data_IF_668628644473
#
_entry.id   IF_668628644473
#
_cell.length_a   1.000
_cell.length_b   1.000
_cell.length_c   1.000
_cell.angle_alpha   90.00
_cell.angle_beta   90.00
_cell.angle_gamma   90.00
#
_symmetry.space_group_name_H-M   'P 1'
#
loop_
_entity.id
_entity.type
_entity.pdbx_description
1 polymer ?
#
# COMPACT_ATOMS: atom_id res chain seq x y z
N UNK A 1 8.64 19.82 3.13
CA UNK A 1 7.16 18.89 2.93
C UNK A 1 6.49 20.13 1.81
N UNK A 2 6.62 21.08 1.53
CA UNK A 2 5.84 22.20 0.32
C UNK A 2 7.01 21.81 -1.16
N UNK A 3 7.77 21.10 -0.98
CA UNK A 3 8.80 20.71 -2.18
C UNK A 3 8.26 18.98 -3.03
N UNK A 4 7.44 18.20 -1.89
CA UNK A 4 6.79 16.84 -2.05
C UNK A 4 5.04 17.70 -2.63
N UNK A 5 4.66 18.35 -2.90
CA UNK A 5 3.26 18.98 -3.30
C UNK A 5 3.77 19.22 -4.77
N UNK A 6 5.05 19.37 -5.08
CA UNK A 6 5.02 20.55 -6.72
C UNK A 6 5.38 19.16 -8.00
N UNK A 7 5.40 17.93 -7.72
CA UNK A 7 5.29 16.76 -8.46
C UNK A 7 4.25 15.70 -8.46
N UNK A 8 3.30 15.42 -9.68
CA UNK A 8 2.38 14.51 -9.75
C UNK A 8 2.62 13.64 -8.79
N UNK A 9 3.46 13.06 -9.07
CA UNK A 9 4.34 11.41 -8.42
C UNK A 9 3.81 11.66 -7.12
N UNK A 10 4.91 12.40 -6.39
CA UNK A 10 4.41 12.36 -5.12
C UNK A 10 3.40 12.94 -4.34
N UNK A 11 2.84 13.59 -5.36
CA UNK A 11 1.09 14.08 -4.70
C UNK A 11 0.07 13.05 -4.65
N UNK A 12 0.06 12.10 -5.73
CA UNK A 12 -0.71 10.79 -5.50
C UNK A 12 -0.03 9.84 -4.76
N UNK A 13 1.32 9.66 -4.36
CA UNK A 13 1.81 9.25 -2.77
C UNK A 13 1.06 9.86 -1.66
N UNK A 14 0.98 11.06 -1.59
CA UNK A 14 0.67 11.79 -0.17
C UNK A 14 -1.13 11.44 -0.53
N UNK A 15 -1.73 11.06 -1.00
CA UNK A 15 -3.25 11.56 -0.91
C UNK A 15 -3.61 9.55 -0.68
N UNK A 16 -2.45 8.84 -1.41
CA UNK A 16 -2.90 7.08 -0.94
C UNK A 16 -2.43 7.17 0.21
N UNK A 17 -1.53 8.10 0.94
CA UNK A 17 -0.99 7.85 2.59
C UNK A 17 -2.04 8.85 2.69
N UNK A 18 -2.67 9.36 2.90
CA UNK A 18 -3.95 9.93 3.77
C UNK A 18 -5.27 8.81 3.57
N UNK A 19 -5.50 8.63 2.58
CA UNK A 19 -6.54 7.39 2.26
C UNK A 19 -6.14 6.37 3.37
N UNK A 20 -4.98 5.97 3.25
CA UNK A 20 -4.56 4.66 3.67
C UNK A 20 -4.29 4.87 5.39
N UNK A 21 -4.01 5.69 6.07
CA UNK A 21 -4.25 6.27 7.20
C UNK A 21 -5.33 6.81 8.02
N UNK A 22 -6.40 7.33 7.29
CA UNK A 22 -7.90 7.16 7.18
C UNK A 22 -8.90 5.76 7.36
N UNK A 23 -8.34 5.19 6.50
CA UNK A 23 -8.72 3.61 6.41
C UNK A 23 -8.29 2.89 7.76
N UNK A 24 -7.11 3.39 8.37
CA UNK A 24 -6.00 2.36 9.36
C UNK A 24 -7.10 3.07 10.74
N UNK A 25 -7.37 4.66 10.74
CA UNK A 25 -8.10 4.65 11.67
C UNK A 25 -9.73 4.18 11.66
N UNK A 26 -10.38 4.18 10.81
CA UNK A 26 -11.86 3.82 10.58
C UNK A 26 -11.93 2.15 11.09
N UNK A 27 -10.99 1.40 10.32
CA UNK A 27 -10.90 0.15 10.44
C UNK A 27 -10.06 -0.08 12.17
N UNK A 28 -9.49 0.84 12.46
CA UNK A 28 -9.36 0.73 14.35
C UNK A 28 -10.01 1.08 15.05
N UNK A 29 -11.30 1.56 14.68
CA UNK A 29 -12.68 2.04 15.33
C UNK A 29 -13.63 1.07 15.45
N UNK A 30 -13.39 -0.04 14.29
CA UNK A 30 -14.15 -1.24 13.87
C UNK A 30 -13.68 -2.13 14.68
N UNK A 31 -12.05 -2.31 14.96
CA UNK A 31 -11.48 -3.44 15.08
C UNK A 31 -12.22 -3.36 16.67
N UNK A 32 -11.95 -2.32 17.62
CA UNK A 32 -12.47 -2.07 18.90
C UNK A 32 -13.79 -2.43 18.93
N UNK A 33 -14.46 -1.98 17.98
CA UNK A 33 -16.05 -2.70 18.65
C UNK A 33 -16.56 -3.99 18.15
N UNK A 34 -15.19 -4.75 17.15
CA UNK A 34 -15.46 -6.14 16.79
C UNK A 34 -14.61 -6.88 18.40
N UNK A 35 -14.11 -6.38 19.25
CA UNK A 35 -13.17 -6.69 20.34
C UNK A 35 -14.38 -6.66 21.31
N UNK A 36 -15.12 -5.98 21.83
CA UNK A 36 -16.16 -5.74 22.86
C UNK A 36 -17.26 -6.65 22.52
N UNK A 37 -17.65 -7.28 21.38
CA UNK A 37 -18.58 -7.91 21.15
C UNK A 37 -18.03 -9.20 20.85
N UNK A 38 -16.54 -10.02 21.19
CA UNK A 38 -16.34 -11.17 21.10
C UNK A 38 -16.15 -11.43 22.61
N UNK A 39 -16.18 -13.07 22.53
CA UNK A 39 -16.21 -13.43 24.37
C UNK A 39 -15.18 -13.37 24.68
N UNK A 40 -13.83 -13.73 23.40
CA UNK A 40 -12.71 -13.96 24.12
C UNK A 40 -12.08 -12.33 23.78
N UNK A 41 -12.87 -11.44 23.38
CA UNK A 41 -12.38 -9.51 23.46
C UNK A 41 -10.99 -9.83 22.34
N UNK A 42 -10.67 -10.84 21.68
CA UNK A 42 -9.69 -10.57 20.27
C UNK A 42 -10.67 -9.85 19.23
N UNK A 43 -10.02 -9.25 18.55
CA UNK A 43 -10.26 -8.98 17.13
C UNK A 43 -10.36 -10.15 16.12
N UNK A 44 -11.22 -10.16 15.32
CA UNK A 44 -11.30 -11.20 14.11
C UNK A 44 -10.09 -11.01 13.35
N UNK A 45 -9.26 -12.31 12.63
CA UNK A 45 -8.05 -11.74 11.71
C UNK A 45 -8.08 -10.85 11.19
N UNK A 46 -8.70 -10.87 10.05
CA UNK A 46 -8.50 -10.01 8.78
C UNK A 46 -8.88 -8.51 9.41
N UNK A 47 -9.72 -8.44 10.48
CA UNK A 47 -9.97 -6.95 11.05
C UNK A 47 -8.92 -6.14 11.40
N UNK A 48 -7.99 -7.18 12.33
CA UNK A 48 -6.75 -7.17 12.97
C UNK A 48 -5.56 -6.53 11.61
N UNK A 49 -5.58 -7.81 10.62
CA UNK A 49 -4.36 -6.95 9.53
C UNK A 49 -4.90 -6.21 8.55
N UNK A 50 -6.66 -5.81 8.31
CA UNK A 50 -6.94 -4.92 7.99
C UNK A 50 -6.26 -3.38 8.46
N UNK A 51 -6.60 -3.21 9.69
CA UNK A 51 -5.92 -2.10 10.62
C UNK A 51 -4.75 -2.28 10.78
N UNK A 52 -4.01 -2.88 10.56
CA UNK A 52 -2.44 -2.73 10.77
C UNK A 52 -1.56 -2.20 9.48
N UNK A 53 -2.17 -2.70 8.56
CA UNK A 53 -1.52 -3.44 7.19
C UNK A 53 -2.33 -1.85 6.17
N UNK A 54 -3.23 -1.29 6.93
CA UNK A 54 -3.73 0.35 6.57
C UNK A 54 -2.59 1.42 6.98
N UNK A 55 -2.24 1.56 8.39
CA UNK A 55 -1.41 2.02 8.94
C UNK A 55 0.03 2.03 8.52
N UNK A 56 0.65 0.76 8.16
CA UNK A 56 2.17 0.69 7.65
C UNK A 56 2.10 1.03 6.65
N UNK A 57 0.87 0.71 5.62
CA UNK A 57 0.74 1.26 3.90
C UNK A 57 1.09 2.41 3.71
N UNK A 58 0.10 3.26 4.77
CA UNK A 58 0.44 4.95 4.53
C UNK A 58 1.66 5.50 4.65
N UNK A 59 2.33 5.25 5.95
CA UNK A 59 4.22 5.28 5.97
C UNK A 59 4.94 4.96 4.87
N UNK A 60 4.54 3.76 4.17
CA UNK A 60 4.88 3.18 2.55
C UNK A 60 4.75 4.07 1.69
N UNK A 61 3.05 4.85 1.97
CA UNK A 61 3.13 5.71 0.65
C UNK A 61 4.03 6.78 0.63
N UNK A 62 4.12 7.30 2.44
CA UNK A 62 5.18 8.96 2.80
C UNK A 62 6.03 8.14 2.20
N UNK A 63 6.91 7.12 2.21
CA UNK A 63 8.18 6.93 1.68
C UNK A 63 8.35 6.89 0.79
N UNK A 64 7.48 6.53 -0.60
CA UNK A 64 7.06 6.34 -1.91
C UNK A 64 7.19 8.12 -2.56
N UNK A 65 6.10 8.65 -1.26
CA UNK A 65 6.22 10.12 -2.32
C UNK A 65 7.53 10.87 -2.13
N UNK A 66 8.07 10.57 -1.14
CA UNK A 66 9.81 11.03 -0.79
C UNK A 66 10.59 10.40 -2.37
N UNK A 67 10.79 9.35 -2.66
CA UNK A 67 11.43 9.09 -3.48
C UNK A 67 10.64 9.48 -4.86
N UNK A 68 9.72 9.08 -4.89
CA UNK A 68 9.10 9.77 -6.36
C UNK A 68 9.46 11.30 -6.36
N UNK A 69 9.13 11.96 -5.60
CA UNK A 69 10.03 13.59 -5.56
C UNK A 69 11.19 13.57 -6.84
N UNK A 70 12.39 12.72 -5.96
CA UNK A 70 13.24 12.56 -6.16
C UNK A 70 13.84 11.99 -7.56
N UNK A 71 13.02 11.15 -7.70
CA UNK A 71 13.21 10.41 -9.28
C UNK A 71 12.56 11.04 -10.51
N UNK A 72 11.01 12.19 -9.71
CA UNK A 72 11.12 12.93 -10.97
C UNK A 72 11.79 14.18 -10.93
N UNK A 73 12.74 14.83 -10.29
CA UNK A 73 13.94 15.36 -10.55
C UNK A 73 15.58 15.05 -11.61
N UNK A 74 15.03 13.69 -11.84
CA UNK A 74 16.44 12.76 -11.95
C UNK A 74 16.10 12.75 -13.65
N UNK A 75 16.95 12.14 -14.30
CA UNK A 75 16.64 12.19 -16.03
C UNK A 75 16.09 10.93 -16.23
N UNK A 76 14.58 9.79 -14.90
CA UNK A 76 13.97 9.14 -14.99
C UNK A 76 13.00 9.78 -16.36
N UNK A 77 12.53 9.17 -17.03
CA UNK A 77 11.17 9.62 -17.42
C UNK A 77 9.74 10.05 -16.71
N UNK A 78 9.37 11.05 -16.77
CA UNK A 78 7.83 11.23 -15.69
C UNK A 78 7.04 10.03 -15.78
N UNK A 79 6.54 9.74 -16.65
CA UNK A 79 5.93 8.69 -16.95
C UNK A 79 5.91 7.10 -16.15
N UNK A 80 7.40 7.13 -16.25
CA UNK A 80 7.95 5.76 -15.73
C UNK A 80 8.27 5.89 -14.29
N UNK A 81 8.50 7.21 -13.56
CA UNK A 81 8.68 7.53 -12.11
C UNK A 81 6.68 7.78 -11.65
N UNK A 82 5.66 8.02 -12.74
CA UNK A 82 4.76 7.74 -12.26
C UNK A 82 4.11 6.77 -11.92
N UNK A 83 4.31 5.82 -12.74
CA UNK A 83 3.64 4.38 -13.20
C UNK A 83 4.14 3.12 -11.82
N UNK A 84 5.75 3.82 -11.55
CA UNK A 84 6.44 3.15 -11.00
C UNK A 84 5.92 3.74 -9.44
N UNK A 85 5.27 4.96 -8.66
CA UNK A 85 4.43 5.31 -8.08
C UNK A 85 3.38 4.42 -7.39
N UNK A 86 2.36 4.51 -8.44
CA UNK A 86 0.77 4.05 -8.84
C UNK A 86 1.00 2.95 -8.51
N UNK A 87 1.79 1.96 -9.38
CA UNK A 87 1.95 1.00 -9.17
C UNK A 87 2.09 -0.22 -7.79
N UNK A 88 2.95 0.17 -7.11
CA UNK A 88 2.91 -0.09 -5.95
C UNK A 88 1.56 0.29 -4.57
N UNK A 89 1.66 1.17 -4.89
CA UNK A 89 0.10 2.14 -4.26
C UNK A 89 -1.52 1.56 -4.33
N UNK A 90 -1.57 0.89 -5.62
CA UNK A 90 -2.71 0.00 -5.94
C UNK A 90 -2.54 -0.87 -5.44
N UNK A 91 -1.41 -1.71 -5.50
CA UNK A 91 -1.24 -2.91 -4.50
C UNK A 91 -2.21 -3.36 -3.32
N UNK A 92 -1.31 -2.12 -2.54
CA UNK A 92 -1.37 -1.85 -1.30
C UNK A 92 -3.26 -1.88 -0.97
N UNK A 93 -3.45 -0.83 -1.66
CA UNK A 93 -5.49 -0.30 -1.59
C UNK A 93 -5.95 -1.54 -1.75
N UNK A 94 -5.50 -2.38 -3.12
CA UNK A 94 -6.38 -4.02 -3.32
C UNK A 94 -6.30 -4.53 -2.36
N UNK A 95 -4.87 -4.76 -1.58
CA UNK A 95 -4.84 -5.67 -0.43
C UNK A 95 -5.82 -5.25 0.79
N UNK A 96 -5.62 -3.83 1.18
CA UNK A 96 -6.12 -3.41 2.18
C UNK A 96 -8.05 -3.83 2.27
N UNK A 97 -8.30 -3.48 0.77
CA UNK A 97 -9.60 -3.50 0.24
C UNK A 97 -9.98 -5.22 0.49
N UNK A 98 -9.33 -6.33 0.30
CA UNK A 98 -9.72 -7.36 0.42
C UNK A 98 -9.88 -8.00 1.82
N UNK A 99 -8.65 -7.36 2.69
CA UNK A 99 -8.69 -7.74 4.29
C UNK A 99 -9.84 -7.13 4.74
N UNK A 100 -10.73 -5.94 4.24
CA UNK A 100 -11.99 -5.13 4.44
C UNK A 100 -12.89 -6.23 4.41
N UNK A 101 -12.86 -7.22 3.13
CA UNK A 101 -13.81 -8.22 2.73
C UNK A 101 -13.71 -9.27 3.45
N UNK A 102 -12.87 -9.78 3.49
CA UNK A 102 -12.38 -10.72 4.06
C UNK A 102 -12.67 -10.51 6.08
N UNK A 103 -12.36 -9.38 6.61
CA UNK A 103 -12.75 -8.93 7.59
C UNK A 103 -14.45 -9.35 8.24
N UNK A 104 -15.15 -8.72 7.01
CA UNK A 104 -16.65 -8.36 7.17
C UNK A 104 -17.66 -9.89 7.28
N UNK A 105 -16.49 -10.90 6.28
CA UNK A 105 -17.31 -12.38 6.01
C UNK A 105 -16.69 -12.94 7.30
N UNK A 106 -15.75 -12.31 8.38
CA UNK A 106 -15.50 -13.16 9.10
C UNK A 106 -14.74 -14.63 8.95
N UNK A 107 -14.25 -13.80 8.23
CA UNK A 107 -13.23 -15.88 7.07
C UNK A 107 -11.92 -15.42 8.16
N UNK A 108 -11.41 -16.73 9.17
CA UNK A 108 -10.20 -16.91 9.44
C UNK A 108 -9.38 -17.71 9.19
N UNK A 109 -9.54 -18.85 8.10
CA UNK A 109 -8.57 -19.39 7.19
C UNK A 109 -7.68 -18.94 6.92
N UNK A 110 -6.53 -19.55 6.29
CA UNK A 110 -5.69 -19.01 5.22
C UNK A 110 -6.09 -19.00 3.66
N UNK A 111 -6.34 -18.20 2.88
CA UNK A 111 -6.39 -17.49 2.09
C UNK A 111 -6.27 -18.37 0.77
N UNK A 112 -4.56 -18.48 1.52
CA UNK A 112 -3.95 -19.56 0.16
C UNK A 112 -4.04 -20.93 0.60
N UNK A 113 -4.60 -21.40 1.59
CA UNK A 113 -4.88 -22.77 1.67
C UNK A 113 -6.41 -23.24 1.48
N UNK A 114 -7.22 -22.69 1.49
CA UNK A 114 -8.20 -22.93 0.70
C UNK A 114 -9.02 -21.94 -0.39
N UNK A 115 -7.73 -21.79 -1.11
CA UNK A 115 -7.97 -21.05 -2.65
C UNK A 115 -8.41 -21.65 -3.19
N UNK A 116 -9.69 -21.08 -3.61
CA UNK A 116 -10.39 -21.81 -5.22
C UNK A 116 -10.04 -21.17 -6.80
N UNK A 117 -9.34 -20.34 -6.41
CA UNK A 117 -8.67 -20.20 -7.81
C UNK A 117 -7.49 -19.84 -7.62
N UNK A 118 -6.37 -21.14 -7.86
CA UNK A 118 -5.09 -20.79 -6.89
C UNK A 118 -4.07 -20.43 -8.31
N UNK A 119 -4.66 -20.55 -9.42
CA UNK A 119 -4.24 -20.41 -10.72
C UNK A 119 -3.92 -18.31 -10.82
N UNK A 120 -5.07 -17.90 -10.63
CA UNK A 120 -5.35 -16.52 -10.47
C UNK A 120 -4.71 -15.73 -9.48
N UNK A 121 -4.35 -16.48 -7.87
CA UNK A 121 -4.01 -15.73 -6.63
C UNK A 121 -2.45 -15.89 -7.32
N UNK A 122 -2.06 -17.34 -7.69
CA UNK A 122 -0.40 -16.65 -8.32
C UNK A 122 0.30 -15.94 -9.09
N UNK A 123 -1.16 -15.82 -9.91
CA UNK A 123 -0.36 -14.44 -11.29
C UNK A 123 -0.65 -13.23 -10.82
N UNK A 124 -1.42 -12.70 -9.49
CA UNK A 124 -1.69 -11.61 -8.72
C UNK A 124 -0.75 -11.33 -7.67
N UNK A 125 -0.58 -12.30 -7.19
CA UNK A 125 0.63 -12.06 -6.53
C UNK A 125 2.40 -11.84 -7.19
N UNK A 126 2.37 -12.74 -8.39
CA UNK A 126 3.64 -12.32 -9.24
C UNK A 126 3.53 -10.72 -9.50
N UNK A 127 2.55 -10.49 -9.91
CA UNK A 127 1.91 -9.03 -10.48
C UNK A 127 2.82 -7.86 -9.43
N UNK A 128 1.89 -8.31 -8.49
CA UNK A 128 2.10 -7.32 -7.27
C UNK A 128 3.70 -7.39 -6.75
N UNK A 129 4.40 -8.78 -6.99
CA UNK A 129 5.93 -8.75 -6.44
C UNK A 129 6.34 -7.82 -7.31
N UNK A 130 6.31 -7.85 -8.62
CA UNK A 130 7.01 -7.18 -9.89
C UNK A 130 6.70 -5.57 -9.30
N UNK A 131 5.30 -5.16 -9.20
CA UNK A 131 5.13 -3.90 -9.32
C UNK A 131 5.66 -3.01 -8.35
N UNK A 132 6.02 -3.82 -7.23
CA UNK A 132 5.99 -3.42 -5.80
C UNK A 132 7.95 -3.35 -5.91
N UNK A 133 8.24 -3.96 -6.12
CA UNK A 133 10.24 -4.06 -6.34
C UNK A 133 10.48 -3.61 -7.51
N UNK A 134 9.78 -3.94 -8.51
CA UNK A 134 9.93 -3.16 -9.77
C UNK A 134 9.81 -1.80 -9.59
N UNK A 135 8.85 -1.33 -9.41
CA UNK A 135 8.93 0.01 -9.08
C UNK A 135 9.43 0.75 -7.96
N UNK A 136 9.21 0.44 -6.96
CA UNK A 136 10.58 1.13 -5.83
C UNK A 136 11.58 1.12 -6.49
N UNK A 137 12.15 0.07 -7.04
CA UNK A 137 13.58 -0.01 -7.41
C UNK A 137 13.89 1.64 -8.83
N UNK A 138 13.10 1.23 -9.51
CA UNK A 138 12.90 2.74 -10.65
C UNK A 138 13.20 4.02 -9.55
N UNK A 139 12.30 4.02 -8.53
CA UNK A 139 12.35 5.33 -7.69
C UNK A 139 13.53 5.79 -7.07
N UNK A 140 14.45 4.09 -6.57
CA UNK A 140 15.45 4.49 -5.89
C UNK A 140 16.29 4.76 -6.96
N UNK A 141 16.36 4.14 -8.23
CA UNK A 141 17.35 4.56 -9.19
C UNK A 141 17.53 5.99 -9.48
N UNK A 142 15.70 6.74 -9.36
CA UNK A 142 16.16 7.58 -9.75
C UNK A 142 16.12 9.41 -8.70
N UNK A 143 16.16 8.77 -7.30
CA UNK A 143 16.72 9.37 -6.75
C UNK A 143 18.43 9.12 -6.65
N UNK A 144 19.22 8.01 -6.63
CA UNK A 144 20.33 7.68 -6.99
C UNK A 144 21.06 8.78 -8.16
N UNK A 145 20.39 8.51 -9.10
CA UNK A 145 21.14 9.73 -10.43
C UNK A 145 20.57 10.77 -9.73
N UNK A 146 19.64 11.27 -9.05
CA UNK A 146 19.30 12.84 -8.79
C UNK A 146 20.72 13.48 -7.60
N UNK A 147 21.23 12.41 -6.87
CA UNK A 147 21.95 12.60 -6.06
C UNK A 147 23.48 12.89 -6.73
N UNK A 148 23.61 12.03 -7.80
CA UNK A 148 24.81 12.55 -9.20
C UNK A 148 25.14 13.78 -9.60
N UNK A 149 24.04 14.52 -9.36
CA UNK A 149 23.89 15.88 -10.12
C UNK A 149 24.33 17.14 -9.20
N UNK A 150 24.16 16.57 -7.39
CA UNK A 150 24.93 17.56 -6.62
C UNK A 150 26.29 18.07 -6.67
#
# INVERSE_FOLDING_TARGET
MDQLITTTASLVALYAAALFFMTGLLTGAWKYVAMTRSESYRAPFYVDVAHRASLLYAFAAMLVAVFAFYSSQSSIPIALTLASTIAPLLFFGLSIALYVVLGLKNETNNQLRDDQTPGVTRWFMRALMLAEIGGFAVLVTGFYLYTQQL
#
